data_IF_492470418713
#
_entry.id   IF_492470418713
#
_cell.length_a   1.000
_cell.length_b   1.000
_cell.length_c   1.000
_cell.angle_alpha   90.00
_cell.angle_beta   90.00
_cell.angle_gamma   90.00
#
_symmetry.space_group_name_H-M   'P 1'
#
loop_
_entity.id
_entity.type
_entity.pdbx_description
1 polymer ?
#
# COMPACT_ATOMS: atom_id res chain seq x y z
N UNK A 1 6.77 8.12 11.43
CA UNK A 1 6.83 6.75 11.70
C UNK A 1 6.90 5.72 10.88
N UNK A 2 7.56 4.63 10.54
CA UNK A 2 7.88 3.93 9.26
C UNK A 2 6.55 3.29 8.95
N UNK A 3 6.12 2.43 10.66
CA UNK A 3 4.77 1.92 10.25
C UNK A 3 3.78 2.49 9.87
N UNK A 4 3.50 3.92 10.24
CA UNK A 4 1.80 4.09 9.68
C UNK A 4 1.87 4.16 8.47
N UNK A 5 3.30 4.74 8.06
CA UNK A 5 3.62 5.39 6.68
C UNK A 5 3.50 3.89 5.92
N UNK A 6 3.35 3.02 6.35
CA UNK A 6 3.16 1.87 5.02
C UNK A 6 2.02 1.02 5.40
N UNK A 7 1.36 1.37 6.48
CA UNK A 7 0.17 1.05 6.21
C UNK A 7 -1.12 2.09 5.44
N UNK A 8 -0.58 3.46 5.79
CA UNK A 8 -1.16 4.10 4.65
C UNK A 8 -1.00 4.00 3.38
N UNK A 9 0.06 3.60 3.07
CA UNK A 9 0.66 3.52 1.35
C UNK A 9 -0.24 2.25 1.21
N UNK A 10 -0.20 1.08 2.14
CA UNK A 10 -0.59 0.07 1.69
C UNK A 10 -2.20 -0.41 1.34
N UNK A 11 -3.10 0.79 2.10
CA UNK A 11 -4.57 1.10 1.77
C UNK A 11 -4.39 2.10 0.68
N UNK A 12 -3.79 2.99 0.08
CA UNK A 12 -3.68 3.51 -1.16
C UNK A 12 -3.85 2.01 -2.17
N UNK A 13 -2.57 1.79 -2.11
CA UNK A 13 -2.09 0.64 -2.72
C UNK A 13 -3.73 -0.32 -3.12
N UNK A 14 -4.08 -1.00 -1.73
CA UNK A 14 -4.81 -1.78 -2.30
C UNK A 14 -6.35 -1.01 -3.24
N UNK A 15 -6.64 0.40 -2.78
CA UNK A 15 -7.82 1.01 -3.04
C UNK A 15 -7.38 1.51 -4.27
N UNK A 16 -6.70 1.59 -5.15
CA UNK A 16 -5.98 1.59 -6.60
C UNK A 16 -6.19 0.33 -7.26
N UNK A 17 -5.86 -0.99 -6.65
CA UNK A 17 -5.67 -2.08 -6.90
C UNK A 17 -7.50 -2.82 -7.40
N UNK A 18 -7.90 -2.28 -6.43
CA UNK A 18 -9.62 -2.70 -6.05
C UNK A 18 -10.30 -1.94 -7.50
N UNK A 19 -9.73 -0.71 -7.43
CA UNK A 19 -10.61 0.30 -8.71
C UNK A 19 -10.05 -0.56 -10.08
N UNK A 20 -8.69 -0.45 -10.45
CA UNK A 20 -8.43 -1.33 -11.63
C UNK A 20 -9.05 -2.57 -12.00
N UNK A 21 -8.73 -3.21 -11.03
CA UNK A 21 -9.52 -4.60 -10.92
C UNK A 21 -11.07 -4.98 -11.22
N UNK A 22 -11.88 -3.70 -10.85
CA UNK A 22 -13.15 -3.72 -11.19
C UNK A 22 -13.21 -2.83 -12.62
N UNK A 23 -12.02 -2.65 -13.53
CA UNK A 23 -12.28 -2.34 -15.04
C UNK A 23 -12.39 -0.92 -14.65
N UNK A 24 -12.43 0.15 -13.57
CA UNK A 24 -12.16 1.72 -13.32
C UNK A 24 -11.08 2.21 -14.38
N UNK A 25 -11.79 2.96 -15.23
CA UNK A 25 -10.62 3.22 -16.16
C UNK A 25 -10.43 5.06 -15.63
N UNK A 26 -10.53 5.69 -14.49
CA UNK A 26 -10.17 6.55 -14.21
C UNK A 26 -8.80 6.40 -14.06
N UNK A 27 -8.25 8.02 -13.70
CA UNK A 27 -6.84 8.23 -13.33
C UNK A 27 -7.06 8.83 -12.04
N UNK A 28 -6.02 7.78 -11.62
CA UNK A 28 -6.34 7.78 -9.68
C UNK A 28 -4.67 8.70 -9.83
N UNK A 29 -4.96 9.98 -9.29
CA UNK A 29 -3.49 10.55 -8.47
C UNK A 29 -2.62 10.82 -7.49
N UNK A 30 -1.87 10.46 -7.53
CA UNK A 30 -0.47 10.55 -6.68
C UNK A 30 -1.13 11.40 -5.03
N UNK A 31 -0.24 10.90 -4.00
CA UNK A 31 -0.25 11.22 -2.42
C UNK A 31 0.86 11.61 -2.40
N UNK A 32 1.11 12.72 -1.66
CA UNK A 32 2.34 13.43 -1.20
C UNK A 32 2.51 12.49 0.48
N UNK A 33 3.98 12.15 0.26
CA UNK A 33 3.69 10.64 1.87
C UNK A 33 4.12 11.43 2.81
N UNK A 34 5.21 12.77 2.72
CA UNK A 34 5.73 13.07 3.63
C UNK A 34 4.27 14.44 4.39
N UNK A 35 3.35 14.67 3.51
CA UNK A 35 2.37 15.48 4.43
C UNK A 35 1.21 14.61 5.38
N UNK A 36 1.00 13.54 4.46
CA UNK A 36 0.65 12.58 5.90
C UNK A 36 1.06 12.25 6.57
N UNK A 37 2.85 12.33 7.13
CA UNK A 37 2.91 11.61 7.96
C UNK A 37 3.38 13.10 8.96
N UNK A 38 3.23 14.16 8.54
CA UNK A 38 2.90 15.45 9.47
C UNK A 38 1.79 15.08 10.24
N UNK A 39 0.45 14.84 9.13
CA UNK A 39 -0.46 14.75 9.96
C UNK A 39 -1.46 13.40 10.43
N UNK A 40 -0.75 12.49 10.28
CA UNK A 40 -1.01 11.23 11.06
C UNK A 40 -0.43 11.09 12.25
N UNK A 41 -0.03 12.03 13.13
CA UNK A 41 0.35 12.64 14.22
C UNK A 41 1.10 10.81 15.23
N UNK A 42 1.79 10.15 14.44
CA UNK A 42 2.27 8.83 14.92
C UNK A 42 2.67 8.88 16.16
N UNK A 43 3.12 9.59 16.52
CA UNK A 43 4.46 9.88 17.84
C UNK A 43 3.14 9.79 19.04
N UNK A 44 1.80 9.93 18.85
CA UNK A 44 0.72 9.77 20.06
C UNK A 44 0.23 8.72 20.27
N UNK A 45 0.61 7.84 19.21
CA UNK A 45 0.27 6.12 19.24
C UNK A 45 1.06 5.33 19.68
N UNK A 46 0.48 4.28 20.64
CA UNK A 46 1.25 3.00 21.00
C UNK A 46 2.00 2.19 19.97
N UNK A 47 3.07 1.67 20.14
CA UNK A 47 3.35 0.33 19.25
C UNK A 47 2.80 -0.39 18.88
N UNK A 48 1.75 -1.26 19.59
CA UNK A 48 1.27 -2.38 19.78
C UNK A 48 0.13 -1.57 18.63
N UNK A 49 -0.48 -0.58 18.72
CA UNK A 49 -1.78 -0.22 18.23
C UNK A 49 -1.20 -0.24 16.61
N UNK A 50 -0.16 0.15 16.44
CA UNK A 50 0.19 0.15 14.96
C UNK A 50 1.18 -1.25 14.21
N UNK A 51 1.44 -1.94 15.35
CA UNK A 51 0.97 -3.03 14.91
C UNK A 51 -0.46 -4.17 14.27
N UNK A 52 -1.15 -3.79 15.30
CA UNK A 52 -2.45 -4.53 15.29
C UNK A 52 -2.91 -3.89 14.17
N UNK A 53 -3.08 -2.57 13.45
CA UNK A 53 -3.56 -1.95 12.81
C UNK A 53 -2.72 -2.59 11.41
N UNK A 54 -1.45 -3.05 11.74
CA UNK A 54 -0.74 -3.22 10.12
C UNK A 54 -1.06 -4.64 9.86
N UNK A 55 -1.51 -4.92 10.65
CA UNK A 55 -1.87 -6.62 10.60
C UNK A 55 -3.48 -6.52 10.30
N UNK A 56 -4.21 -6.07 10.77
CA UNK A 56 -5.55 -5.74 10.02
C UNK A 56 -5.54 -5.67 8.71
N UNK A 57 -4.67 -4.73 8.01
CA UNK A 57 -4.64 -3.57 7.15
C UNK A 57 -3.91 -5.35 5.66
N UNK A 58 -2.89 -5.42 6.22
CA UNK A 58 -1.99 -6.73 5.59
C UNK A 58 -3.13 -7.84 5.26
N UNK A 59 -4.21 -8.25 5.90
CA UNK A 59 -5.17 -9.28 5.84
C UNK A 59 -6.27 -9.15 5.64
N UNK A 60 -6.64 -7.58 5.21
CA UNK A 60 -7.56 -7.43 4.39
C UNK A 60 -7.42 -7.10 2.90
N UNK A 61 -5.58 -6.88 2.64
CA UNK A 61 -5.03 -6.82 1.52
C UNK A 61 -5.00 -8.36 0.85
N UNK A 62 -4.34 -9.07 1.96
CA UNK A 62 -4.36 -10.86 1.12
C UNK A 62 -5.80 -10.94 1.04
N UNK A 63 -6.86 -11.10 1.55
CA UNK A 63 -8.04 -11.10 1.37
C UNK A 63 -8.80 -10.50 -0.12
N UNK A 64 -8.57 -9.59 -0.36
CA UNK A 64 -8.58 -8.94 -1.52
C UNK A 64 -7.79 -9.64 -3.10
N UNK A 65 -6.84 -9.88 -2.78
CA UNK A 65 -5.63 -10.32 -3.69
C UNK A 65 -6.34 -11.91 -4.30
N UNK A 66 -6.46 -12.41 -3.17
CA UNK A 66 -7.04 -13.84 -3.16
C UNK A 66 -8.17 -13.67 -3.72
N UNK A 67 -8.98 -12.78 -3.97
CA UNK A 67 -10.29 -12.74 -4.90
C UNK A 67 -10.27 -12.53 -6.14
N UNK A 68 -9.09 -12.41 -6.73
CA UNK A 68 -8.66 -11.79 -7.89
C UNK A 68 -8.48 -12.52 -9.15
N UNK A 69 -8.75 -13.01 -10.26
CA UNK A 69 -9.01 -13.66 -11.37
C UNK A 69 -7.65 -13.54 -12.30
N UNK A 70 -6.88 -14.47 -13.17
CA UNK A 70 -5.86 -14.13 -13.73
C UNK A 70 -6.71 -12.77 -14.39
N UNK A 71 -7.58 -12.94 -15.08
CA UNK A 71 -7.88 -11.77 -15.92
C UNK A 71 -7.71 -10.22 -15.17
N UNK A 72 -8.34 -10.24 -14.30
CA UNK A 72 -8.32 -9.01 -12.97
C UNK A 72 -6.67 -8.39 -12.92
N UNK A 73 -5.57 -9.58 -12.79
CA UNK A 73 -4.65 -9.63 -12.46
C UNK A 73 -3.70 -8.36 -13.38
N UNK A 74 -3.90 -9.08 -14.61
CA UNK A 74 -3.27 -8.38 -15.69
C UNK A 74 -4.08 -6.95 -16.09
N UNK A 75 -5.23 -6.51 -15.73
CA UNK A 75 -5.65 -5.27 -15.72
C UNK A 75 -4.93 -3.85 -15.81
N UNK A 76 -5.07 -3.14 -16.75
CA UNK A 76 -4.37 -2.05 -16.59
C UNK A 76 -4.74 -0.43 -16.13
N UNK A 77 -4.32 0.21 -15.60
CA UNK A 77 -4.66 1.33 -15.13
C UNK A 77 -4.02 2.55 -14.90
N UNK A 78 -3.97 3.74 -14.02
CA UNK A 78 -3.49 5.01 -14.21
C UNK A 78 -3.66 5.33 -12.68
N UNK A 79 -2.20 5.14 -12.61
CA UNK A 79 -1.86 5.83 -10.96
C UNK A 79 -0.67 6.45 -10.91
N UNK A 80 -0.76 8.02 -10.60
CA UNK A 80 0.26 8.98 -10.27
C UNK A 80 0.61 9.19 -12.10
N UNK A 81 0.26 9.26 -12.76
CA UNK A 81 0.53 9.68 -14.31
C UNK A 81 1.27 8.29 -15.07
N UNK A 82 1.32 7.66 -14.09
CA UNK A 82 2.02 6.25 -14.81
C UNK A 82 1.07 4.84 -15.24
N UNK A 83 0.85 3.81 -15.97
CA UNK A 83 0.27 2.88 -16.35
C UNK A 83 0.71 2.05 -15.27
N UNK A 84 -0.10 0.91 -14.41
CA UNK A 84 0.10 -0.23 -14.47
C UNK A 84 -0.87 -1.07 -13.77
N UNK A 85 -0.36 -2.21 -13.73
CA UNK A 85 -1.47 -3.51 -13.77
C UNK A 85 -1.84 -3.73 -12.06
N UNK A 86 -2.99 -4.55 -11.89
CA UNK A 86 -3.30 -4.97 -10.72
C UNK A 86 -2.31 -5.73 -9.71
N UNK A 87 -1.43 -6.78 -10.61
CA UNK A 87 -0.36 -7.35 -10.15
C UNK A 87 0.79 -6.48 -9.99
N UNK A 88 1.24 -5.39 -10.96
CA UNK A 88 2.01 -4.73 -10.59
C UNK A 88 2.08 -3.79 -9.18
N UNK A 89 0.62 -3.48 -8.81
CA UNK A 89 0.47 -2.75 -7.48
C UNK A 89 0.87 -4.22 -6.61
N UNK A 90 0.35 -5.26 -6.29
CA UNK A 90 0.45 -6.22 -5.68
C UNK A 90 2.00 -6.40 -5.57
N UNK A 91 2.85 -6.67 -6.51
CA UNK A 91 4.37 -6.20 -6.07
C UNK A 91 4.93 -5.36 -5.72
N UNK A 92 4.57 -4.12 -5.74
CA UNK A 92 4.50 -2.90 -5.69
C UNK A 92 4.69 -2.68 -3.77
N UNK A 93 3.25 -3.24 -3.26
CA UNK A 93 3.24 -3.43 -2.21
C UNK A 93 4.19 -4.56 -0.95
N UNK A 94 4.49 -5.53 -1.39
CA UNK A 94 5.10 -6.26 -0.88
C UNK A 94 6.85 -5.65 -0.86
N UNK A 95 7.35 -4.99 -2.27
CA UNK A 95 8.45 -4.29 -2.18
C UNK A 95 9.00 -3.14 -1.45
N UNK A 96 7.75 -2.29 -0.86
CA UNK A 96 7.57 -0.76 -0.41
C UNK A 96 8.16 -1.44 1.16
N UNK A 97 7.31 -2.30 1.37
CA UNK A 97 7.44 -3.19 3.02
C UNK A 97 9.21 -3.73 3.10
N UNK A 98 9.11 -4.23 2.16
CA UNK A 98 10.65 -4.49 2.01
C UNK A 98 11.90 -3.93 2.42
N UNK A 99 11.82 -2.57 1.26
CA UNK A 99 12.50 -1.74 1.37
C UNK A 99 12.54 -1.27 3.04
N UNK A 100 11.66 -0.91 3.35
CA UNK A 100 11.52 -0.55 4.80
C UNK A 100 12.37 -1.06 5.56
N UNK A 101 11.99 -2.60 5.56
CA UNK A 101 12.54 -3.33 6.57
C UNK A 101 13.95 -3.46 5.95
N UNK A 102 14.77 -3.18 5.21
CA UNK A 102 15.66 -3.15 4.68
C UNK A 102 16.77 -2.10 5.46
N UNK A 103 16.17 -1.26 5.17
CA UNK A 103 16.57 0.12 5.77
C UNK A 103 16.31 0.62 7.36
N UNK A 104 15.90 -0.64 7.97
CA UNK A 104 16.00 -0.37 9.46
C UNK A 104 16.73 -1.20 9.48
N UNK A 105 17.09 -2.24 9.21
CA UNK A 105 18.40 -3.52 9.10
C UNK A 105 19.35 -2.81 9.33
N UNK A 106 19.64 -2.14 8.10
CA UNK A 106 20.95 -1.49 7.72
C UNK A 106 21.50 -0.36 8.71
N UNK A 107 19.61 0.44 9.09
CA UNK A 107 20.44 1.52 10.11
C UNK A 107 20.40 1.26 11.78
N UNK A 108 20.37 0.68 11.95
CA UNK A 108 19.86 -0.30 13.70
C UNK A 108 20.28 -1.33 13.68
N UNK A 109 21.28 -2.30 13.04
CA UNK A 109 21.78 -3.27 13.18
C UNK A 109 23.24 -3.43 12.52
#
# INVERSE_FOLDING_TARGET
DIILHLIDAERIFAYRALRIARNDKTALPGFEENDYVITANANNREYESLLAEYESVRNATVSLFETFTSEDLLRLGTASNCSVSVRAIGYITLGHELHHKNVILERYL
#
